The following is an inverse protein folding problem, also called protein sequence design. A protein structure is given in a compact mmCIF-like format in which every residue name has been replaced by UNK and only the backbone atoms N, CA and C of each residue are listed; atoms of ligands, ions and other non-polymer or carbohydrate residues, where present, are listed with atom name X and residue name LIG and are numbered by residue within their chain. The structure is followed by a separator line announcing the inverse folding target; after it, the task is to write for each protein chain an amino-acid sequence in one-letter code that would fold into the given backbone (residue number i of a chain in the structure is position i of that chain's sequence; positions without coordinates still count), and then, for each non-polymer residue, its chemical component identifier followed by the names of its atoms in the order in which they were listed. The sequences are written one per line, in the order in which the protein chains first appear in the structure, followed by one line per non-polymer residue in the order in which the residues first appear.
data_IF_596809161426
#
_entry.id   IF_596809161426
#
_cell.length_a   1.000
_cell.length_b   1.000
_cell.length_c   1.000
_cell.angle_alpha   90.00
_cell.angle_beta   90.00
_cell.angle_gamma   90.00
#
_symmetry.space_group_name_H-M   'P 1'
#
loop_
_entity.id
_entity.type
_entity.pdbx_description
1 polymer ?
#
# COMPACT_ATOMS: atom_id res chain seq x y z
N UNK A 1 -8.65 21.80 -10.40
CA UNK A 1 -7.78 21.62 -9.15
C UNK A 1 -7.75 20.29 -8.90
N UNK A 2 -6.33 19.14 -9.21
CA UNK A 2 -5.85 18.43 -9.10
C UNK A 2 -5.11 18.31 -7.95
N UNK A 3 -5.32 17.00 -7.00
CA UNK A 3 -4.60 17.13 -5.74
C UNK A 3 -3.65 15.75 -6.17
N UNK A 4 -2.60 16.60 -5.91
CA UNK A 4 -1.08 16.13 -5.85
C UNK A 4 -0.90 15.34 -4.83
N UNK A 5 -0.41 13.65 -4.71
CA UNK A 5 -0.20 13.24 -3.76
C UNK A 5 1.38 12.44 -4.28
N UNK A 6 2.65 12.95 -3.29
CA UNK A 6 3.68 11.97 -3.15
C UNK A 6 3.82 11.10 -2.19
N UNK A 7 3.76 10.04 -2.58
CA UNK A 7 3.97 8.69 -1.90
C UNK A 7 5.62 8.09 -2.16
N UNK A 8 6.52 7.43 -1.11
CA UNK A 8 7.77 7.05 -1.50
C UNK A 8 7.32 5.68 -0.61
N UNK A 9 7.55 4.52 -1.27
CA UNK A 9 7.57 3.06 -0.74
C UNK A 9 8.98 2.43 -0.63
N UNK A 10 9.25 1.75 0.64
CA UNK A 10 10.76 1.33 1.03
C UNK A 10 10.41 -0.31 0.64
N UNK A 11 11.46 -1.09 0.03
CA UNK A 11 11.91 -2.45 -0.01
C UNK A 11 12.38 -2.72 1.17
N UNK A 12 11.64 -3.35 1.95
CA UNK A 12 12.47 -4.37 3.58
C UNK A 12 12.75 -5.79 3.24
N UNK A 13 13.97 -5.45 2.91
CA UNK A 13 15.14 -7.19 3.03
C UNK A 13 14.67 -7.99 4.33
N UNK A 14 15.20 -7.18 5.19
CA UNK A 14 14.95 -8.01 6.56
C UNK A 14 14.61 -6.97 8.11
N UNK A 15 13.97 -7.96 8.42
CA UNK A 15 12.97 -7.22 10.07
C UNK A 15 13.43 -8.08 11.06
N UNK A 16 13.04 -7.38 12.06
CA UNK A 16 13.01 -8.21 13.64
C UNK A 16 11.85 -7.45 14.35
N UNK A 17 11.81 -8.80 15.50
CA UNK A 17 10.40 -8.42 15.89
C UNK A 17 9.09 -8.82 15.51
N UNK A 18 8.07 -8.19 16.11
CA UNK A 18 6.81 -9.16 15.71
C UNK A 18 5.75 -7.88 15.00
N UNK A 19 5.03 -8.29 13.89
CA UNK A 19 3.94 -7.84 13.49
C UNK A 19 2.26 -7.77 14.27
N UNK A 20 2.28 -6.48 15.36
CA UNK A 20 1.36 -6.40 15.76
C UNK A 20 -0.59 -6.00 14.97
N UNK A 21 -1.10 -6.72 15.02
CA UNK A 21 -2.26 -6.42 14.12
C UNK A 21 -3.18 -5.87 14.75
N UNK A 22 -2.69 -5.53 15.62
CA UNK A 22 -3.60 -4.51 17.09
C UNK A 22 -2.43 -4.02 17.82
N UNK A 23 -2.55 -2.30 18.32
CA UNK A 23 -1.71 -1.48 18.71
C UNK A 23 -2.83 -0.89 19.94
N UNK A 24 -2.38 -0.56 20.91
CA UNK A 24 -2.98 0.02 21.66
C UNK A 24 -2.96 1.95 21.06
N UNK A 25 -4.24 2.61 21.33
CA UNK A 25 -4.43 3.44 20.29
C UNK A 25 -3.90 5.05 20.98
N UNK A 26 -3.52 5.65 20.69
CA UNK A 26 -3.10 7.02 21.23
C UNK A 26 -3.49 8.00 20.49
N UNK A 27 -3.30 9.66 20.84
CA UNK A 27 -3.80 10.65 20.08
C UNK A 27 -2.47 10.76 18.84
N UNK A 28 -3.07 11.09 17.25
CA UNK A 28 -2.31 11.47 16.45
C UNK A 28 -1.86 10.18 15.85
N UNK A 29 -2.00 8.53 15.77
CA UNK A 29 -2.38 7.35 15.19
C UNK A 29 -3.44 7.30 14.60
N UNK A 30 -2.75 6.70 12.99
CA UNK A 30 -3.48 6.56 11.75
C UNK A 30 -4.03 5.03 11.66
N UNK A 31 -3.07 4.30 11.86
CA UNK A 31 -2.22 2.78 11.94
C UNK A 31 -3.22 2.06 13.19
N UNK A 32 -4.42 0.96 12.79
CA UNK A 32 -5.12 0.56 14.10
C UNK A 32 -4.20 -1.02 14.05
N UNK A 33 -3.08 -1.42 13.52
CA UNK A 33 -1.93 -2.22 13.65
C UNK A 33 -1.46 -2.75 12.42
N UNK A 34 -1.11 -3.91 12.31
CA UNK A 34 -0.77 -4.26 10.68
C UNK A 34 -0.52 -5.99 10.52
N UNK A 35 -1.51 -6.45 9.12
CA UNK A 35 -1.55 -7.63 8.82
C UNK A 35 -0.58 -8.34 7.69
N UNK A 36 0.47 -9.29 7.63
CA UNK A 36 0.87 -9.59 6.42
C UNK A 36 -0.19 -10.23 5.65
N UNK A 37 0.28 -10.10 4.32
CA UNK A 37 -0.94 -10.40 3.12
C UNK A 37 -0.17 -10.81 1.88
N UNK A 38 -0.62 -11.54 0.98
CA UNK A 38 0.04 -12.18 0.17
C UNK A 38 -0.08 -11.55 -0.92
N UNK A 39 0.77 -11.32 -1.84
CA UNK A 39 0.71 -10.08 -3.00
C UNK A 39 -0.48 -10.45 -3.84
N UNK A 40 -1.00 -12.32 -4.28
CA UNK A 40 -2.64 -12.35 -4.68
C UNK A 40 -3.64 -11.72 -4.36
N UNK A 41 -3.86 -11.32 -2.63
CA UNK A 41 -4.87 -11.11 -2.16
C UNK A 41 -5.12 -9.78 -2.45
N UNK A 42 -4.02 -8.73 -3.01
CA UNK A 42 -4.05 -7.09 -3.39
C UNK A 42 -5.10 -6.39 -4.35
N UNK A 43 -5.59 -6.11 -4.85
CA UNK A 43 -6.73 -5.73 -5.37
C UNK A 43 -7.17 -4.33 -5.31
N UNK A 44 -7.75 -3.71 -6.85
CA UNK A 44 -8.37 -2.98 -6.48
C UNK A 44 -9.41 -2.20 -5.58
N UNK A 45 -10.48 -3.25 -4.91
CA UNK A 45 -11.56 -3.03 -3.99
C UNK A 45 -10.59 -3.12 -2.51
N UNK A 46 -9.48 -3.28 -2.13
CA UNK A 46 -9.26 -3.41 -0.94
C UNK A 46 -7.89 -2.57 -0.94
N UNK A 47 -6.95 -1.95 -2.20
CA UNK A 47 -6.11 -1.32 -2.02
C UNK A 47 -5.58 -0.30 -2.99
N UNK A 48 -5.10 0.74 -2.31
CA UNK A 48 -4.78 2.20 -3.45
C UNK A 48 -4.37 1.53 -4.49
N UNK A 49 -4.11 2.32 -5.81
CA UNK A 49 -3.26 2.36 -7.06
C UNK A 49 -1.89 2.24 -6.81
N UNK A 50 -1.27 3.13 -5.44
CA UNK A 50 -0.26 3.03 -5.11
C UNK A 50 0.33 1.74 -4.72
N UNK A 51 -0.46 0.98 -3.58
CA UNK A 51 -0.10 -0.04 -3.18
C UNK A 51 0.07 -1.47 -4.59
N UNK A 52 -1.15 -1.36 -5.04
CA UNK A 52 -0.81 -1.91 -6.34
C UNK A 52 0.31 -1.86 -7.13
N UNK A 53 0.52 -0.84 -7.58
CA UNK A 53 2.20 -0.41 -8.26
C UNK A 53 3.28 -1.22 -7.79
N UNK A 54 3.29 -0.84 -6.15
CA UNK A 54 4.51 -1.42 -5.50
C UNK A 54 4.23 -3.15 -5.18
N UNK A 55 3.03 -3.46 -5.22
CA UNK A 55 2.84 -4.92 -5.69
C UNK A 55 3.55 -5.39 -7.20
N UNK A 56 3.24 -4.67 -8.24
CA UNK A 56 3.56 -4.90 -9.60
C UNK A 56 5.41 -4.94 -9.43
N UNK A 57 5.83 -3.85 -8.78
CA UNK A 57 7.38 -4.40 -8.59
C UNK A 57 7.83 -5.11 -8.05
N UNK A 58 7.10 -5.26 -6.74
CA UNK A 58 8.09 -6.45 -5.95
C UNK A 58 7.78 -7.70 -7.04
N UNK A 59 6.74 -8.00 -7.54
CA UNK A 59 6.59 -9.60 -8.61
C UNK A 59 7.33 -9.50 -9.45
N UNK A 60 7.42 -8.50 -10.38
CA UNK A 60 8.37 -8.16 -11.43
C UNK A 60 10.58 -7.56 -11.60
N UNK A 61 10.20 -6.74 -10.31
CA UNK A 61 11.75 -6.38 -10.04
C UNK A 61 11.51 -5.13 -11.03
N UNK A 62 10.87 -4.34 -11.74
CA UNK A 62 10.63 -3.30 -12.97
C UNK A 62 9.94 -2.32 -12.52
N UNK A 63 9.89 -1.25 -11.87
CA UNK A 63 9.50 0.20 -11.87
C UNK A 63 8.65 0.53 -13.48
N UNK A 64 7.63 0.62 -13.32
CA UNK A 64 7.09 1.14 -14.90
C UNK A 64 6.60 2.17 -14.53
N UNK A 65 7.53 3.23 -15.51
CA UNK A 65 7.17 4.64 -15.38
C UNK A 65 5.51 5.11 -16.32
N UNK A 66 5.26 4.04 -16.95
CA UNK A 66 3.69 5.07 -17.66
C UNK A 66 2.69 5.05 -16.76
N UNK A 67 2.04 6.31 -17.10
CA UNK A 67 0.95 6.23 -16.47
C UNK A 67 -0.08 6.04 -16.22
N UNK A 68 -0.95 5.49 -15.94
CA UNK A 68 -2.21 4.96 -15.32
C UNK A 68 -3.13 5.70 -14.94
N UNK A 69 -4.45 5.20 -15.70
CA UNK A 69 -5.33 5.94 -15.21
C UNK A 69 -6.49 5.52 -15.10
N UNK A 70 -7.77 5.35 -14.02
CA UNK A 70 -8.84 4.52 -13.74
C UNK A 70 -10.00 4.98 -13.96
N UNK A 71 -10.42 5.01 -14.60
CA UNK A 71 -12.04 5.30 -15.03
C UNK A 71 -12.69 5.35 -13.66
N UNK A 72 -12.90 4.48 -12.88
CA UNK A 72 -13.70 4.66 -11.30
C UNK A 72 -12.40 3.92 -10.70
N UNK A 73 -12.22 4.26 -9.32
CA UNK A 73 -11.96 4.36 -8.16
C UNK A 73 -12.72 4.25 -6.81
N UNK A 74 -12.84 3.43 -6.70
CA UNK A 74 -14.29 3.47 -5.28
C UNK A 74 -13.10 3.30 -4.27
N UNK A 75 -13.04 4.70 -3.64
CA UNK A 75 -12.79 5.17 -2.03
C UNK A 75 -13.56 3.96 -1.41
N UNK A 76 -13.05 3.37 -0.29
CA UNK A 76 -13.52 2.67 0.61
C UNK A 76 -13.45 4.05 2.03
N UNK A 77 -14.55 3.70 2.56
CA UNK A 77 -14.93 5.15 4.14
C UNK A 77 -14.21 3.70 5.13
#
# INVERSE_FOLDING_TARGET
MWNEYVCTFYKIEEFSGEAFEHVNQFIGQDSKGSLWVEPEDLNLSNSSPLVLKAKEYLLTNEFKIIDQKYDKWDVLN
#
